data_IF_339827263470
#
_entry.id   IF_339827263470
#
_cell.length_a   1.000
_cell.length_b   1.000
_cell.length_c   1.000
_cell.angle_alpha   90.00
_cell.angle_beta   90.00
_cell.angle_gamma   90.00
#
_symmetry.space_group_name_H-M   'P 1'
#
loop_
_entity.id
_entity.type
_entity.pdbx_description
1 polymer ?
#
# COMPACT_ATOMS: atom_id res chain seq x y z
N UNK A 1 -13.24 19.82 -8.90
CA UNK A 1 -12.84 20.10 -7.64
C UNK A 1 -13.38 19.34 -7.07
N UNK A 2 -12.88 18.92 -6.08
CA UNK A 2 -13.27 17.98 -4.93
C UNK A 2 -14.36 18.68 -3.54
N UNK A 3 -15.43 17.91 -3.94
CA UNK A 3 -16.01 19.29 -2.61
C UNK A 3 -15.35 18.94 -1.35
N UNK A 4 -15.89 19.77 -0.48
CA UNK A 4 -15.21 20.22 0.49
C UNK A 4 -15.65 18.87 1.57
N UNK A 5 -16.50 17.49 1.29
CA UNK A 5 -16.52 16.78 1.95
C UNK A 5 -16.08 15.44 1.66
N UNK A 6 -14.71 15.32 1.84
CA UNK A 6 -13.78 14.04 1.39
C UNK A 6 -14.30 12.91 2.61
N UNK A 7 -13.93 11.55 2.00
CA UNK A 7 -14.44 10.86 3.10
C UNK A 7 -13.60 10.58 4.12
N UNK A 8 -14.23 10.58 5.53
CA UNK A 8 -12.89 10.26 6.82
C UNK A 8 -12.39 9.20 6.69
N UNK A 9 -11.05 9.34 6.71
CA UNK A 9 -10.23 8.32 6.73
C UNK A 9 -10.69 7.08 8.05
N UNK A 10 -10.55 6.17 8.01
CA UNK A 10 -10.85 5.08 9.09
C UNK A 10 -10.26 5.36 10.19
N UNK A 11 -10.66 5.16 11.20
CA UNK A 11 -10.00 5.13 12.64
C UNK A 11 -8.79 4.39 12.96
N UNK A 12 -8.56 3.40 12.43
CA UNK A 12 -7.71 2.71 12.62
C UNK A 12 -6.46 2.50 12.22
N UNK A 13 -6.33 4.02 10.78
CA UNK A 13 -5.28 4.01 10.21
C UNK A 13 -4.21 4.91 11.32
N UNK A 14 -2.94 4.69 11.24
CA UNK A 14 -2.10 5.57 11.52
C UNK A 14 -1.61 6.45 10.39
N UNK A 15 -0.73 7.47 11.36
CA UNK A 15 -0.04 8.47 10.16
C UNK A 15 0.23 7.97 9.00
N UNK A 16 0.88 7.35 8.74
CA UNK A 16 1.13 6.57 7.37
C UNK A 16 0.22 6.50 6.50
N UNK A 17 -1.14 5.91 7.20
CA UNK A 17 -1.54 5.62 6.09
C UNK A 17 -2.69 6.17 6.30
N UNK A 18 -3.43 7.34 7.22
CA UNK A 18 -3.85 8.25 6.86
C UNK A 18 -3.22 9.45 6.42
N UNK A 19 -2.57 9.35 6.14
CA UNK A 19 -1.77 10.83 5.07
C UNK A 19 -2.12 10.06 3.42
N UNK A 20 -1.76 8.86 3.53
CA UNK A 20 -2.01 8.47 2.11
C UNK A 20 -3.35 8.73 1.68
N UNK A 21 -4.40 8.16 2.88
CA UNK A 21 -5.91 8.32 2.76
C UNK A 21 -5.82 9.95 2.02
N UNK A 22 -5.53 10.42 3.15
CA UNK A 22 -5.89 11.99 2.45
C UNK A 22 -5.51 12.79 1.17
N UNK A 23 -4.48 12.59 1.11
CA UNK A 23 -4.26 12.67 -0.15
C UNK A 23 -4.95 12.10 -1.34
N UNK A 24 -5.64 10.89 -1.66
CA UNK A 24 -5.81 10.18 -2.64
C UNK A 24 -7.32 10.72 -2.83
N UNK A 25 -8.13 11.00 -1.39
CA UNK A 25 -9.42 11.38 -1.81
C UNK A 25 -9.35 12.63 -1.68
N UNK A 26 -8.42 13.40 -1.55
CA UNK A 26 -8.23 15.17 -1.62
C UNK A 26 -8.59 15.05 -3.77
N UNK A 27 -7.59 14.22 -4.33
CA UNK A 27 -7.38 14.12 -5.79
C UNK A 27 -8.56 13.42 -6.18
N UNK A 28 -9.16 12.33 -6.08
CA UNK A 28 -9.57 11.23 -6.50
C UNK A 28 -11.21 11.54 -6.17
N UNK A 29 -12.47 11.13 -6.97
CA UNK A 29 -13.83 10.72 -6.61
C UNK A 29 -13.28 9.06 -6.83
N UNK A 30 -13.97 8.97 -4.99
CA UNK A 30 -13.40 6.98 -5.14
C UNK A 30 -15.09 6.55 -5.35
N UNK A 31 -15.75 5.54 -5.28
CA UNK A 31 -16.82 5.07 -4.92
C UNK A 31 -16.71 4.30 -3.87
N UNK A 32 -17.50 3.38 -3.56
CA UNK A 32 -17.19 2.45 -2.01
C UNK A 32 -16.47 1.72 -2.27
N UNK A 33 -16.39 1.18 -3.74
CA UNK A 33 -15.60 -0.40 -3.50
C UNK A 33 -14.29 0.27 -3.92
N UNK A 34 -13.95 1.51 -4.09
CA UNK A 34 -12.36 1.68 -4.58
C UNK A 34 -11.97 2.37 -2.67
N UNK A 35 -13.06 2.92 -1.99
CA UNK A 35 -12.69 3.56 -1.04
C UNK A 35 -12.46 2.01 0.10
N UNK A 36 -12.95 1.04 -0.40
CA UNK A 36 -12.66 -0.42 0.84
C UNK A 36 -11.26 -0.52 0.01
N UNK A 37 -10.82 -0.70 -1.23
CA UNK A 37 -9.65 -0.81 -1.64
C UNK A 37 -8.78 -0.03 -0.87
N UNK A 38 -8.49 1.41 -0.91
CA UNK A 38 -8.01 2.16 -0.30
C UNK A 38 -8.05 1.96 1.14
N UNK A 39 -8.71 1.59 1.71
CA UNK A 39 -8.39 1.90 3.10
C UNK A 39 -7.67 0.77 3.17
N UNK A 40 -7.66 -0.31 2.64
CA UNK A 40 -6.76 -2.11 2.52
C UNK A 40 -5.23 -1.26 2.63
N UNK A 41 -5.02 -0.80 1.69
CA UNK A 41 -3.95 -0.08 0.96
C UNK A 41 -3.32 0.68 2.25
N UNK A 42 -4.03 1.67 2.66
CA UNK A 42 -3.73 2.26 3.38
C UNK A 42 -2.64 1.85 5.09
N UNK A 43 -3.70 0.43 5.05
CA UNK A 43 -3.22 -0.15 6.43
C UNK A 43 -2.04 -1.15 5.79
N UNK A 44 -1.97 -1.02 4.50
CA UNK A 44 -0.61 -2.49 4.44
C UNK A 44 0.55 -1.12 4.92
N UNK A 45 0.43 0.16 4.17
CA UNK A 45 1.07 1.27 4.41
C UNK A 45 1.66 1.45 5.78
N UNK A 46 0.88 1.66 6.85
CA UNK A 46 0.97 1.33 8.21
C UNK A 46 1.68 0.28 8.49
N UNK A 47 1.31 -0.96 8.18
CA UNK A 47 2.11 -2.32 8.64
C UNK A 47 3.76 -2.37 8.49
N UNK A 48 4.01 -1.60 6.99
CA UNK A 48 5.16 -1.44 6.51
C UNK A 48 6.21 -0.53 6.93
N UNK A 49 5.54 0.73 7.71
CA UNK A 49 6.09 1.35 8.23
C UNK A 49 6.21 1.22 9.59
N UNK A 50 5.05 0.16 9.98
CA UNK A 50 5.44 -0.37 11.36
C UNK A 50 6.58 -1.14 11.58
N UNK A 51 6.86 -2.40 10.77
CA UNK A 51 7.82 -3.27 10.27
C UNK A 51 9.30 -2.36 10.37
N UNK A 52 9.32 -1.23 9.23
CA UNK A 52 10.31 -0.60 9.25
C UNK A 52 10.99 0.24 10.70
N UNK A 53 9.60 0.57 11.55
CA UNK A 53 10.23 1.19 12.66
C UNK A 53 11.12 -0.19 13.34
N UNK A 54 10.29 -1.53 13.73
CA UNK A 54 10.99 -1.95 13.89
C UNK A 54 12.27 -2.76 13.75
N UNK A 55 12.60 -2.84 12.38
CA UNK A 55 13.85 -3.42 11.96
C UNK A 55 15.00 -2.06 12.28
N UNK A 56 14.42 -0.92 12.01
CA UNK A 56 15.25 0.19 12.86
C UNK A 56 16.10 0.09 13.67
N UNK A 57 15.04 -0.08 14.81
CA UNK A 57 15.59 -0.13 16.71
C UNK A 57 15.72 -1.88 16.91
N UNK A 58 16.32 -2.82 15.82
CA UNK A 58 16.13 -4.23 16.26
C UNK A 58 17.19 -4.82 15.24
N UNK A 59 17.95 -5.65 15.08
CA UNK A 59 18.76 -6.24 14.91
C UNK A 59 17.92 -7.10 13.90
N UNK A 60 18.44 -7.29 12.43
CA UNK A 60 17.74 -7.62 11.14
C UNK A 60 17.97 -9.62 11.85
N UNK A 61 19.26 -9.60 12.06
CA UNK A 61 19.21 -11.11 12.34
C UNK A 61 19.57 -11.69 13.95
N UNK A 62 18.83 -12.43 14.35
CA UNK A 62 19.42 -12.77 16.25
C UNK A 62 19.63 -14.13 15.61
N UNK A 63 19.88 -14.61 16.84
CA UNK A 63 20.04 -16.23 17.41
C UNK A 63 18.68 -16.34 18.02
N UNK A 64 18.38 -18.00 17.56
CA UNK A 64 17.43 -18.27 18.16
C UNK A 64 17.93 -19.20 19.29
N UNK A 65 17.66 -20.23 20.13
CA UNK A 65 18.15 -20.54 21.16
C UNK A 65 19.01 -21.84 21.14
N UNK A 66 18.68 -22.27 19.39
CA UNK A 66 19.59 -23.34 19.46
C UNK A 66 21.43 -22.63 18.55
N UNK A 67 21.22 -21.58 19.16
CA UNK A 67 22.27 -20.63 18.22
C UNK A 67 22.44 -20.31 16.93
N UNK A 68 21.41 -20.50 16.07
CA UNK A 68 21.35 -20.33 14.73
C UNK A 68 20.73 -18.81 14.47
N UNK A 69 21.39 -18.21 13.44
CA UNK A 69 21.01 -17.48 12.75
C UNK A 69 19.17 -17.28 12.43
N UNK A 70 18.42 -16.32 13.00
CA UNK A 70 17.25 -16.25 12.58
C UNK A 70 17.00 -15.10 12.07
N UNK A 71 16.20 -14.60 10.50
CA UNK A 71 15.51 -13.07 10.22
C UNK A 71 14.73 -12.90 11.27
N UNK A 72 14.65 -11.53 11.34
CA UNK A 72 13.64 -11.03 12.45
C UNK A 72 12.52 -11.16 11.48
N UNK A 73 11.16 -11.36 12.13
CA UNK A 73 9.95 -11.95 11.42
C UNK A 73 9.38 -10.37 10.84
N UNK A 74 9.98 -9.27 11.25
CA UNK A 74 9.51 -7.51 10.95
C UNK A 74 10.20 -7.72 9.72
N UNK A 75 11.38 -8.24 8.89
CA UNK A 75 11.51 -8.81 7.64
C UNK A 75 10.45 -9.21 6.25
N UNK A 76 9.84 -10.49 6.80
CA UNK A 76 9.13 -10.72 6.35
C UNK A 76 7.51 -9.62 6.02
N UNK A 77 7.38 -9.17 7.32
CA UNK A 77 6.13 -8.55 7.50
C UNK A 77 6.37 -7.06 6.31
N UNK A 78 7.44 -6.44 6.59
CA UNK A 78 7.69 -5.14 5.81
C UNK A 78 7.43 -5.60 4.02
N UNK A 79 8.20 -6.52 3.83
CA UNK A 79 8.05 -7.13 2.42
C UNK A 79 6.74 -7.24 2.07
N UNK A 80 6.02 -8.34 2.45
CA UNK A 80 5.00 -8.53 2.42
C UNK A 80 3.59 -7.60 2.26
N UNK A 81 4.11 -6.04 3.11
CA UNK A 81 3.12 -5.51 4.05
C UNK A 81 3.32 -4.09 2.25
N UNK A 82 4.43 -4.02 1.92
CA UNK A 82 5.12 -3.26 1.31
C UNK A 82 3.91 -3.76 -0.54
N UNK A 83 4.77 -5.26 -0.66
CA UNK A 83 4.18 -5.66 -1.82
C UNK A 83 2.52 -5.73 -1.87
N UNK A 84 1.49 -5.70 -1.11
CA UNK A 84 0.59 -5.76 -1.08
C UNK A 84 0.29 -4.26 -0.91
N UNK A 85 0.43 -3.26 -0.30
CA UNK A 85 0.38 -1.96 -0.79
C UNK A 85 0.99 -1.84 -2.21
N UNK A 86 1.61 -1.98 -3.35
CA UNK A 86 1.35 -1.66 -4.17
C UNK A 86 0.49 -2.60 -5.29
N UNK A 87 0.35 -3.50 -4.51
CA UNK A 87 -0.68 -4.15 -5.77
C UNK A 87 -2.44 -3.62 -5.21
N UNK A 88 -2.72 -3.68 -4.14
CA UNK A 88 -3.65 -2.72 -4.09
C UNK A 88 -3.57 -1.03 -4.80
N UNK A 89 -2.72 -0.22 -4.70
CA UNK A 89 -2.51 0.73 -5.33
C UNK A 89 -2.81 0.88 -7.01
N UNK A 90 -2.11 -0.61 -7.66
CA UNK A 90 -2.72 -0.91 -8.92
C UNK A 90 -3.67 -1.43 -9.20
N UNK A 91 -4.34 -1.91 -8.26
CA UNK A 91 -5.72 -2.08 -8.82
C UNK A 91 -6.68 -0.95 -8.36
N UNK A 92 -6.43 -0.13 -7.89
CA UNK A 92 -7.47 1.37 -7.50
C UNK A 92 -7.16 2.49 -8.84
N UNK A 93 -6.05 1.89 -9.65
CA UNK A 93 -5.63 2.39 -10.69
C UNK A 93 -5.59 4.07 -11.09
N UNK A 94 -5.04 4.71 -10.06
CA UNK A 94 -5.23 6.05 -9.46
C UNK A 94 -4.42 6.96 -10.12
N UNK A 95 -3.39 5.93 -11.44
CA UNK A 95 -2.24 6.80 -11.64
C UNK A 95 -2.41 6.63 -13.14
N UNK A 96 -3.55 6.28 -13.75
CA UNK A 96 -3.83 5.93 -14.92
C UNK A 96 -4.58 6.78 -15.15
N UNK A 97 -3.96 7.29 -16.34
CA UNK A 97 -4.59 8.30 -16.81
C UNK A 97 -4.30 7.38 -18.68
N UNK A 98 -4.66 6.50 -18.87
CA UNK A 98 -4.27 6.24 -20.05
C UNK A 98 -4.90 6.90 -21.16
N UNK A 99 -3.63 7.43 -21.38
CA UNK A 99 -4.00 8.21 -23.30
C UNK A 99 -5.02 7.07 -24.05
N UNK A 100 -5.18 7.15 -24.04
CA UNK A 100 -6.60 6.94 -25.44
C UNK A 100 -5.98 6.04 -26.15
N UNK A 101 -5.12 6.24 -26.84
CA UNK A 101 -4.58 5.39 -27.98
C UNK A 101 -3.17 5.03 -27.92
N UNK A 102 -2.57 5.99 -27.30
CA UNK A 102 -1.14 5.56 -26.81
C UNK A 102 -0.60 4.26 -26.23
N UNK A 103 -1.72 3.21 -26.23
CA UNK A 103 -1.22 1.90 -26.07
C UNK A 103 -1.05 1.11 -26.96
N UNK A 104 -0.19 0.67 -27.45
CA UNK A 104 -0.46 -0.44 -29.07
C UNK A 104 -0.98 -1.50 -28.27
N UNK A 105 -2.05 -1.48 -29.31
CA UNK A 105 -3.36 -3.00 -28.90
C UNK A 105 -2.32 -4.26 -28.59
N UNK A 106 -3.15 -4.83 -27.82
CA UNK A 106 -2.43 -6.18 -27.41
C UNK A 106 -2.38 -6.82 -28.69
N UNK A 107 -1.25 -7.63 -28.85
CA UNK A 107 -1.30 -8.37 -29.89
C UNK A 107 -1.55 -9.80 -29.97
N UNK A 108 -3.01 -10.04 -29.72
CA UNK A 108 -3.52 -10.77 -29.81
C UNK A 108 -2.61 -12.05 -30.58
N UNK A 109 -2.26 -13.02 -29.89
CA UNK A 109 -2.18 -14.13 -30.43
C UNK A 109 -1.21 -13.95 -30.87
N UNK A 110 -0.78 -12.76 -30.32
CA UNK A 110 0.29 -12.74 -31.06
C UNK A 110 0.81 -13.56 -30.85
N UNK A 111 0.55 -14.06 -31.13
CA UNK A 111 0.76 -15.00 -31.19
C UNK A 111 1.19 -14.47 -31.42
#
# INVERSE_FOLDING_TARGET
>A
MKTSTDPQAPVFLAEPGRTFWQRVVSEFDLDSAALQLLALACKQADRAAEARAILAAQPVVYRDRFDAPKEHPAVAIERNATIAFARLVRELALDVEPPADSRPPRRPGTC
#
